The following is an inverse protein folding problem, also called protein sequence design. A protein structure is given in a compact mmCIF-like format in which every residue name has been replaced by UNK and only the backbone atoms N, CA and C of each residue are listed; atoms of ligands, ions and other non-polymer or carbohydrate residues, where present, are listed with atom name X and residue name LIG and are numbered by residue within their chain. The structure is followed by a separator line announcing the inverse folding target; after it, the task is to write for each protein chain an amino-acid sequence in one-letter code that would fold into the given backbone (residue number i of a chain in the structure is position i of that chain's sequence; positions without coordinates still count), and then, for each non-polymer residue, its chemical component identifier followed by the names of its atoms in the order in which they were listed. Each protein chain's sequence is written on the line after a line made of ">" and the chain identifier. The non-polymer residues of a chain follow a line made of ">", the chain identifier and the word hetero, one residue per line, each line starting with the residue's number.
data_IF_862511258778
#
_entry.id   IF_862511258778
#
_cell.length_a   1.000
_cell.length_b   1.000
_cell.length_c   1.000
_cell.angle_alpha   90.00
_cell.angle_beta   90.00
_cell.angle_gamma   90.00
#
_symmetry.space_group_name_H-M   'P 1'
#
loop_
_entity.id
_entity.type
_entity.pdbx_description
1 polymer ?
#
# COMPACT_ATOMS: atom_id res chain seq x y z
N UNK A 1 4.56 18.43 2.77
CA UNK A 1 4.46 16.70 2.65
C UNK A 1 3.09 16.75 2.61
N UNK A 2 2.36 15.52 1.81
CA UNK A 2 1.00 15.53 1.44
C UNK A 2 0.64 14.26 2.32
N UNK A 3 -0.43 13.88 3.22
CA UNK A 3 -0.99 12.58 3.53
C UNK A 3 -2.43 12.58 2.66
N UNK A 4 -3.03 11.17 2.72
CA UNK A 4 -4.45 11.37 2.57
C UNK A 4 -4.93 10.37 3.57
N UNK A 5 -6.49 10.92 3.60
CA UNK A 5 -7.32 9.92 4.22
C UNK A 5 -8.71 9.81 3.15
N UNK A 6 -9.27 8.13 3.37
CA UNK A 6 -10.43 8.03 2.75
C UNK A 6 -11.55 6.99 2.68
N UNK A 7 -11.18 6.30 3.73
CA UNK A 7 -12.55 5.34 4.28
C UNK A 7 -13.06 5.83 5.46
N UNK A 8 -13.94 5.94 5.20
CA UNK A 8 -15.19 6.12 5.85
C UNK A 8 -15.51 4.99 7.13
N UNK A 9 -15.25 5.38 8.70
CA UNK A 9 -15.75 4.61 9.39
C UNK A 9 -17.31 3.81 9.42
N UNK A 10 -17.47 2.67 9.88
CA UNK A 10 -18.39 2.04 9.49
C UNK A 10 -19.05 1.54 11.10
N UNK A 11 -20.12 2.11 11.58
CA UNK A 11 -21.22 1.65 12.82
C UNK A 11 -22.19 0.49 12.60
N UNK A 12 -22.58 0.72 11.37
CA UNK A 12 -23.46 -0.68 11.00
C UNK A 12 -23.17 -1.22 9.52
N UNK A 13 -22.32 -2.33 9.60
CA UNK A 13 -22.02 -3.22 8.41
C UNK A 13 -23.19 -3.24 7.92
N UNK A 14 -24.73 -3.72 8.14
CA UNK A 14 -25.72 -3.91 7.07
C UNK A 14 -26.02 -2.31 6.15
N UNK A 15 -26.42 -1.22 7.03
CA UNK A 15 -26.24 -0.01 6.81
C UNK A 15 -25.39 0.41 5.55
N UNK A 16 -24.36 -0.12 5.64
CA UNK A 16 -23.04 0.26 4.83
C UNK A 16 -22.83 -0.75 3.20
N UNK A 17 -23.75 -1.95 3.45
CA UNK A 17 -23.74 -2.55 2.68
C UNK A 17 -24.72 -2.23 1.62
N UNK A 18 -25.88 -1.37 1.85
CA UNK A 18 -27.00 -0.28 1.57
C UNK A 18 -26.27 0.71 1.23
N UNK A 19 -24.81 1.09 1.14
CA UNK A 19 -24.25 2.54 0.60
C UNK A 19 -24.68 4.07 1.27
N UNK A 20 -24.94 3.69 2.52
CA UNK A 20 -25.42 4.62 3.64
C UNK A 20 -24.31 4.49 4.42
N UNK A 21 -24.02 6.29 5.45
CA UNK A 21 -22.93 6.41 5.74
C UNK A 21 -24.14 6.93 7.35
N UNK A 22 -23.01 7.11 8.42
CA UNK A 22 -23.70 7.41 9.70
C UNK A 22 -22.94 8.58 10.22
N UNK A 23 -23.71 9.25 10.29
CA UNK A 23 -22.87 10.70 11.11
C UNK A 23 -22.36 10.81 12.32
N UNK A 24 -22.99 9.50 13.22
CA UNK A 24 -22.12 9.12 14.43
C UNK A 24 -20.39 8.85 14.16
N UNK A 25 -20.17 8.56 13.18
CA UNK A 25 -19.00 7.95 13.09
C UNK A 25 -18.03 8.60 11.53
N UNK A 26 -18.94 8.71 10.64
CA UNK A 26 -18.32 9.12 9.61
C UNK A 26 -17.64 11.11 9.20
N UNK A 27 -17.17 11.31 8.53
CA UNK A 27 -16.83 12.59 8.35
C UNK A 27 -18.15 13.42 7.55
N UNK A 28 -18.64 13.93 7.72
CA UNK A 28 -19.69 15.01 7.31
C UNK A 28 -19.45 16.56 7.34
N UNK A 29 -20.43 17.30 6.09
CA UNK A 29 -20.54 18.36 6.94
C UNK A 29 -21.58 18.88 7.51
N UNK A 30 -21.62 19.69 8.53
CA UNK A 30 -22.24 20.05 9.42
C UNK A 30 -23.02 21.43 9.12
N UNK A 31 -22.24 22.06 8.75
CA UNK A 31 -23.15 23.75 8.85
C UNK A 31 -22.41 24.33 7.35
N UNK A 32 -22.65 25.16 6.50
CA UNK A 32 -22.26 25.97 5.90
C UNK A 32 -22.34 27.48 6.33
N UNK A 33 -21.02 28.29 6.16
CA UNK A 33 -20.82 29.19 6.67
C UNK A 33 -19.93 30.70 5.58
N UNK A 34 -20.25 32.12 5.77
CA UNK A 34 -19.41 32.50 4.53
C UNK A 34 -18.24 32.43 4.70
N UNK A 35 -17.50 31.86 5.00
CA UNK A 35 -15.81 31.64 5.32
C UNK A 35 -15.72 29.90 4.86
N UNK A 36 -16.51 28.85 4.60
CA UNK A 36 -16.11 27.65 4.22
C UNK A 36 -17.11 26.80 5.19
N UNK A 37 -17.11 25.66 4.72
CA UNK A 37 -17.88 24.56 5.27
C UNK A 37 -17.15 24.25 6.44
N UNK A 38 -18.02 23.32 7.56
CA UNK A 38 -17.57 23.42 8.90
C UNK A 38 -17.76 21.61 9.20
N UNK A 39 -16.89 20.37 8.93
CA UNK A 39 -16.88 19.44 9.10
C UNK A 39 -16.73 18.77 10.42
N UNK A 40 -17.43 17.50 10.70
CA UNK A 40 -17.22 16.65 11.78
C UNK A 40 -16.77 15.34 11.80
N UNK A 41 -16.58 14.36 12.26
CA UNK A 41 -17.13 13.23 12.20
C UNK A 41 -15.29 12.29 11.97
N UNK A 42 -15.27 10.89 11.75
CA UNK A 42 -13.82 10.51 11.91
C UNK A 42 -13.67 9.90 10.18
N UNK A 43 -12.36 10.07 9.51
CA UNK A 43 -11.97 9.03 8.79
C UNK A 43 -10.98 8.49 8.99
N UNK A 44 -10.95 6.87 8.14
CA UNK A 44 -9.97 5.89 8.97
C UNK A 44 -8.43 5.85 8.18
N UNK A 45 -7.65 5.84 8.49
CA UNK A 45 -6.63 5.82 8.38
C UNK A 45 -5.53 6.58 7.71
N UNK A 46 -4.86 7.30 8.13
CA UNK A 46 -3.53 8.46 7.02
C UNK A 46 -2.59 7.86 7.72
N UNK A 47 -1.93 6.89 6.76
CA UNK A 47 -0.80 6.86 6.38
C UNK A 47 0.35 7.71 6.43
N UNK A 48 1.00 7.69 6.96
CA UNK A 48 2.68 9.19 6.97
C UNK A 48 1.66 10.37 8.03
N UNK A 49 0.44 10.11 8.38
CA UNK A 49 -0.44 11.00 8.64
C UNK A 49 0.60 12.42 9.50
N UNK A 50 0.83 11.84 10.97
CA UNK A 50 1.36 12.46 12.02
C UNK A 50 3.29 13.10 11.02
N UNK A 51 3.14 12.70 10.44
CA UNK A 51 4.97 13.57 9.51
C UNK A 51 4.03 14.46 8.11
N UNK A 52 3.42 14.80 7.97
CA UNK A 52 2.93 15.55 6.71
C UNK A 52 2.33 16.83 7.32
N UNK A 53 2.33 17.89 6.37
CA UNK A 53 1.79 19.50 6.21
C UNK A 53 0.54 19.26 6.06
N UNK A 54 0.11 18.67 5.12
CA UNK A 54 -1.43 18.86 4.89
C UNK A 54 -2.31 17.47 4.61
N UNK A 55 -3.41 17.54 4.82
CA UNK A 55 -4.20 15.97 4.31
C UNK A 55 -5.30 16.30 3.37
N UNK A 56 -4.94 15.54 2.33
CA UNK A 56 -6.26 15.67 1.40
C UNK A 56 -6.91 14.62 2.35
N UNK A 57 -8.56 14.74 2.37
CA UNK A 57 -9.57 14.15 2.63
C UNK A 57 -10.67 14.52 1.00
N UNK A 58 -10.43 12.97 0.55
CA UNK A 58 -11.36 12.94 -0.79
C UNK A 58 -12.32 11.69 -0.53
N UNK A 59 -13.14 11.82 -1.61
CA UNK A 59 -14.03 10.44 -1.64
C UNK A 59 -13.08 9.07 -2.45
N UNK A 60 -12.76 8.22 -1.44
CA UNK A 60 -12.32 6.84 -2.00
C UNK A 60 -13.63 5.87 -2.22
N UNK A 61 -15.13 5.67 -1.50
CA UNK A 61 -15.74 4.56 -2.06
C UNK A 61 -17.04 5.33 -2.74
N UNK A 62 -17.41 4.42 -3.76
CA UNK A 62 -18.47 4.70 -4.56
C UNK A 62 -19.93 5.36 -3.28
N UNK A 63 -20.02 6.63 -3.77
CA UNK A 63 -21.18 7.49 -2.87
C UNK A 63 -22.32 7.22 -3.55
N UNK A 64 -23.69 6.32 -3.26
CA UNK A 64 -24.72 6.63 -4.14
C UNK A 64 -25.44 7.55 -4.51
N UNK A 65 -25.83 8.09 -5.10
CA UNK A 65 -26.63 9.52 -5.85
C UNK A 65 -28.07 9.85 -4.91
N UNK A 66 -27.98 9.60 -3.85
CA UNK A 66 -28.90 9.90 -3.11
C UNK A 66 -28.70 11.24 -1.72
N UNK A 67 -30.05 11.95 -1.87
CA UNK A 67 -30.25 13.42 -0.49
C UNK A 67 -29.06 12.72 0.29
N UNK A 68 -29.45 11.45 1.45
CA UNK A 68 -28.86 10.71 2.33
C UNK A 68 -27.57 10.85 1.93
N UNK A 69 -26.71 11.01 1.23
CA UNK A 69 -25.58 11.05 0.89
C UNK A 69 -24.67 12.19 0.43
N UNK A 70 -25.26 13.14 -0.04
CA UNK A 70 -24.79 14.93 -0.13
C UNK A 70 -24.12 15.61 1.33
N UNK A 71 -24.55 14.96 2.60
CA UNK A 71 -23.44 15.36 3.73
C UNK A 71 -22.02 14.77 3.39
N UNK A 72 -21.86 13.84 2.83
CA UNK A 72 -20.64 12.82 3.04
C UNK A 72 -19.69 13.09 1.94
N UNK A 73 -20.35 13.63 0.64
CA UNK A 73 -19.88 13.88 -0.62
C UNK A 73 -18.82 15.31 -0.94
N UNK A 74 -17.85 15.53 -0.56
CA UNK A 74 -17.23 16.76 -0.39
C UNK A 74 -15.61 15.98 -0.74
N UNK A 75 -15.19 17.06 -0.91
CA UNK A 75 -13.38 17.00 -1.23
C UNK A 75 -12.51 18.30 -0.91
N UNK A 76 -11.32 18.00 -0.45
CA UNK A 76 -10.76 19.21 0.06
C UNK A 76 -9.16 19.02 0.70
N UNK A 77 -8.57 20.28 0.94
CA UNK A 77 -7.15 19.76 1.91
C UNK A 77 -7.04 20.47 2.47
N UNK A 78 -6.19 20.17 3.78
CA UNK A 78 -5.97 21.12 4.99
C UNK A 78 -4.87 20.98 5.66
N UNK A 79 -3.87 22.16 6.28
CA UNK A 79 -3.37 21.93 7.36
C UNK A 79 -2.84 20.93 8.39
N UNK A 80 -2.64 19.78 8.44
CA UNK A 80 -2.83 18.65 9.58
C UNK A 80 -2.68 19.66 10.75
N UNK A 81 -2.28 19.97 11.24
CA UNK A 81 -1.77 21.33 12.27
C UNK A 81 -3.79 22.08 12.61
N UNK A 82 -4.53 22.00 11.65
CA UNK A 82 -5.34 22.78 11.87
C UNK A 82 -6.25 22.53 12.99
N UNK A 83 -6.90 23.37 14.18
CA UNK A 83 -7.69 23.43 14.97
C UNK A 83 -8.82 22.46 14.81
N UNK A 84 -8.73 21.38 15.66
CA UNK A 84 -9.99 20.64 15.43
C UNK A 84 -9.62 19.18 15.07
N UNK A 85 -8.34 19.03 14.42
CA UNK A 85 -7.84 18.13 13.58
C UNK A 85 -7.38 17.33 14.70
N UNK A 86 -7.23 15.79 14.81
CA UNK A 86 -6.75 14.84 15.57
C UNK A 86 -6.15 13.26 15.01
N UNK A 87 -4.92 13.19 15.48
CA UNK A 87 -5.02 11.92 14.91
C UNK A 87 -4.48 10.60 16.06
N UNK A 88 -5.19 9.31 15.73
CA UNK A 88 -5.12 8.36 16.70
C UNK A 88 -4.36 7.63 16.18
N UNK A 89 -3.04 7.78 16.34
CA UNK A 89 -1.90 6.88 16.04
C UNK A 89 -2.29 5.00 16.56
N UNK A 90 -2.28 4.41 15.99
CA UNK A 90 -1.51 2.67 16.32
C UNK A 90 -0.60 2.63 16.71
N UNK A 91 -0.31 1.37 17.53
CA UNK A 91 0.86 0.99 17.60
C UNK A 91 2.09 1.15 16.95
N UNK A 92 3.36 2.06 17.47
CA UNK A 92 4.57 2.14 17.27
C UNK A 92 5.36 0.53 16.72
N UNK A 93 5.87 0.33 15.76
CA UNK A 93 6.50 -0.66 15.25
C UNK A 93 7.98 0.01 15.20
N UNK A 94 9.03 0.83 15.39
CA UNK A 94 9.81 1.67 15.40
C UNK A 94 9.90 1.66 17.23
N UNK A 95 10.27 0.56 18.10
CA UNK A 95 11.19 0.59 19.36
C UNK A 95 12.34 1.15 19.54
N UNK A 96 12.57 1.67 19.11
CA UNK A 96 14.09 2.76 19.14
C UNK A 96 15.35 1.51 19.22
N UNK A 97 15.13 0.73 18.46
CA UNK A 97 16.02 -0.29 17.88
C UNK A 97 17.46 0.16 17.57
N UNK A 98 18.22 -0.20 17.30
CA UNK A 98 19.80 0.31 16.35
C UNK A 98 19.27 -0.48 14.72
N UNK A 99 19.90 0.11 14.00
CA UNK A 99 19.65 -0.19 12.63
C UNK A 99 20.69 -1.43 12.31
N UNK A 100 20.95 -1.86 13.14
CA UNK A 100 21.64 -3.55 13.29
C UNK A 100 20.23 -4.36 12.82
N UNK A 101 19.76 -4.05 14.66
CA UNK A 101 18.33 -5.12 15.25
C UNK A 101 16.99 -4.85 14.17
N UNK A 102 16.80 -3.46 13.61
CA UNK A 102 15.86 -3.10 12.95
C UNK A 102 15.98 -2.27 11.93
N UNK A 103 17.24 -2.82 10.91
CA UNK A 103 17.42 -1.97 9.76
C UNK A 103 16.11 -1.62 9.23
N UNK A 104 14.93 -1.67 9.09
CA UNK A 104 13.78 -0.97 8.26
C UNK A 104 12.99 -0.56 9.10
N UNK A 105 12.63 -1.28 10.26
CA UNK A 105 11.38 -0.54 10.73
C UNK A 105 11.69 0.99 11.80
N UNK A 106 13.31 0.85 11.76
CA UNK A 106 13.88 2.08 12.47
C UNK A 106 13.70 3.21 11.76
N UNK A 107 13.81 3.06 10.52
CA UNK A 107 13.52 4.11 9.33
C UNK A 107 12.55 4.57 8.89
N UNK A 108 11.82 3.47 8.59
CA UNK A 108 10.76 3.32 7.61
C UNK A 108 9.50 2.69 8.08
N UNK A 109 9.65 3.58 9.25
CA UNK A 109 7.95 3.29 9.44
C UNK A 109 7.27 4.48 9.40
N UNK A 110 6.10 4.07 8.22
CA UNK A 110 4.74 5.08 8.46
C UNK A 110 4.05 4.86 9.25
N UNK A 111 4.02 5.96 10.25
CA UNK A 111 2.43 4.91 11.30
C UNK A 111 1.53 5.38 10.38
N UNK A 112 0.44 4.66 10.69
CA UNK A 112 -1.17 4.64 10.52
C UNK A 112 -2.09 5.50 11.70
N UNK A 113 -2.77 7.09 11.31
CA UNK A 113 -3.65 6.79 12.18
C UNK A 113 -5.09 7.06 11.99
N UNK A 114 -5.68 7.38 12.80
CA UNK A 114 -7.49 7.59 12.46
C UNK A 114 -7.68 8.79 12.77
N UNK A 115 -7.93 9.55 11.80
CA UNK A 115 -8.39 10.82 11.52
C UNK A 115 -9.55 11.67 12.39
N UNK A 116 -9.61 12.46 13.71
CA UNK A 116 -10.66 13.23 13.95
C UNK A 116 -10.69 14.48 13.26
N UNK A 117 -11.89 15.01 13.19
CA UNK A 117 -12.21 16.36 13.06
C UNK A 117 -13.31 16.69 13.75
N UNK A 118 -13.48 17.64 14.99
CA UNK A 118 -14.07 18.18 15.65
C UNK A 118 -14.06 19.13 15.08
N UNK A 119 -15.76 19.41 14.87
CA UNK A 119 -16.11 20.82 14.00
C UNK A 119 -14.90 21.93 13.10
N UNK A 120 -14.50 21.14 12.91
CA UNK A 120 -12.92 22.12 11.50
C UNK A 120 -13.75 22.69 10.50
N UNK A 121 -13.48 24.01 10.43
CA UNK A 121 -13.40 25.12 9.24
C UNK A 121 -12.94 25.03 8.15
N UNK A 122 -13.07 24.35 6.87
CA UNK A 122 -12.20 24.17 6.25
C UNK A 122 -12.71 25.66 4.95
N UNK A 123 -11.70 26.26 4.74
CA UNK A 123 -12.08 27.77 3.30
C UNK A 123 -12.45 27.32 2.18
N UNK A 124 -13.59 27.82 2.01
CA UNK A 124 -14.11 27.87 0.59
C UNK A 124 -13.02 27.45 -0.66
N UNK A 125 -11.77 28.40 -0.75
CA UNK A 125 -10.40 27.89 -1.34
C UNK A 125 -9.70 26.76 -1.07
N UNK A 126 -10.39 25.94 -0.34
CA UNK A 126 -9.58 24.78 -0.39
C UNK A 126 -10.62 23.75 -0.43
N UNK A 127 -11.65 23.96 -0.77
CA UNK A 127 -12.80 23.00 -1.15
C UNK A 127 -12.81 22.60 -2.73
N UNK A 128 -12.62 21.45 -3.12
CA UNK A 128 -12.27 21.43 -4.99
C UNK A 128 -13.62 20.47 -5.08
N UNK A 129 -14.50 19.68 -4.43
CA UNK A 129 -15.87 18.90 -4.72
C UNK A 129 -16.98 19.22 -3.57
N UNK A 130 -18.10 19.53 -3.46
CA UNK A 130 -19.31 19.64 -2.85
C UNK A 130 -20.25 19.58 -3.13
N UNK A 131 -20.98 19.01 -2.04
CA UNK A 131 -22.45 18.47 -2.47
C UNK A 131 -23.09 17.49 -3.73
N UNK A 132 -21.79 16.80 -3.98
CA UNK A 132 -22.24 16.00 -5.45
C UNK A 132 -21.41 14.58 -5.22
N UNK A 133 -22.81 13.61 -5.26
CA UNK A 133 -21.87 12.16 -4.83
C UNK A 133 -21.48 11.71 -6.49
N UNK A 134 -21.96 12.10 -7.44
CA UNK A 134 -21.68 11.67 -8.99
C UNK A 134 -20.77 12.16 -9.41
N UNK A 135 -20.16 13.11 -8.85
CA UNK A 135 -18.72 14.02 -9.03
C UNK A 135 -17.94 13.51 -8.63
N UNK A 136 -17.57 13.28 -7.22
CA UNK A 136 -17.45 12.63 -6.24
C UNK A 136 -16.91 11.27 -6.80
N UNK A 137 -17.60 10.58 -7.35
CA UNK A 137 -17.11 8.70 -8.04
C UNK A 137 -16.55 9.19 -9.20
N UNK A 138 -16.71 10.37 -9.94
CA UNK A 138 -15.98 9.77 -11.32
C UNK A 138 -14.68 10.91 -11.04
N UNK A 139 -14.38 11.45 -10.02
CA UNK A 139 -13.55 12.72 -10.03
C UNK A 139 -11.99 12.20 -10.33
N UNK A 140 -11.48 10.78 -9.92
CA UNK A 140 -10.13 9.93 -10.16
C UNK A 140 -10.37 9.62 -11.28
N UNK A 141 -11.24 9.03 -11.85
CA UNK A 141 -11.41 8.23 -13.43
C UNK A 141 -11.47 9.46 -14.76
N UNK A 142 -12.21 10.38 -14.43
CA UNK A 142 -12.29 12.31 -15.34
C UNK A 142 -10.98 12.56 -15.37
N UNK A 143 -10.84 12.69 -14.29
CA UNK A 143 -8.71 13.41 -14.42
C UNK A 143 -7.71 12.79 -14.79
N UNK A 144 -8.19 11.29 -14.83
CA UNK A 144 -7.01 10.26 -15.09
C UNK A 144 -5.92 10.16 -13.77
N UNK A 145 -6.13 10.92 -12.60
CA UNK A 145 -5.40 11.03 -11.25
C UNK A 145 -5.12 9.69 -10.89
N UNK A 146 -6.02 8.81 -10.54
CA UNK A 146 -6.03 7.06 -10.36
C UNK A 146 -4.83 6.48 -11.58
N UNK A 147 -4.61 6.70 -12.59
CA UNK A 147 -3.57 6.44 -13.43
C UNK A 147 -2.33 6.86 -13.05
N UNK A 148 -2.04 7.92 -12.74
CA UNK A 148 -0.89 8.54 -12.29
C UNK A 148 -0.28 7.76 -10.62
N UNK A 149 -1.58 7.56 -9.89
CA UNK A 149 -1.44 7.16 -8.91
C UNK A 149 -0.73 5.69 -8.85
N UNK A 150 -1.42 5.22 -10.29
CA UNK A 150 -1.00 3.60 -10.17
C UNK A 150 0.58 3.70 -10.56
N UNK A 151 0.25 4.15 -11.63
CA UNK A 151 2.08 4.74 -12.17
C UNK A 151 2.91 4.96 -11.01
N UNK A 152 2.90 5.60 -9.63
CA UNK A 152 3.82 5.46 -8.72
C UNK A 152 3.96 4.46 -8.00
N UNK A 153 2.47 3.72 -8.00
CA UNK A 153 2.91 2.64 -7.51
C UNK A 153 3.28 1.24 -8.25
N UNK A 154 3.40 0.88 -9.34
CA UNK A 154 4.04 -0.26 -9.88
C UNK A 154 5.83 0.39 -10.12
N UNK A 155 6.25 1.53 -9.94
CA UNK A 155 7.35 1.65 -9.61
C UNK A 155 7.64 1.54 -8.42
N UNK A 156 6.76 1.90 -6.97
CA UNK A 156 7.37 1.41 -5.92
C UNK A 156 6.80 -0.23 -5.78
N UNK A 157 6.75 -1.09 -6.60
CA UNK A 157 6.84 -1.87 -6.60
C UNK A 157 7.31 -3.44 -7.25
N UNK A 158 8.14 -2.41 -7.90
CA UNK A 158 8.69 -3.11 -8.99
C UNK A 158 10.18 -3.16 -7.62
N UNK A 159 10.24 -1.63 -7.30
CA UNK A 159 11.41 -1.69 -6.25
C UNK A 159 11.49 -2.77 -5.32
N UNK A 160 10.46 -2.75 -4.79
CA UNK A 160 9.89 -3.78 -3.60
C UNK A 160 10.32 -5.13 -3.77
N UNK A 161 9.62 -5.51 -5.19
CA UNK A 161 9.89 -7.32 -5.69
C UNK A 161 11.65 -7.39 -6.18
N UNK A 162 12.19 -6.30 -6.71
CA UNK A 162 13.60 -6.39 -6.65
C UNK A 162 14.73 -6.60 -5.46
N UNK A 163 14.13 -5.70 -4.58
CA UNK A 163 14.66 -5.53 -3.20
C UNK A 163 14.30 -6.92 -2.78
N UNK A 164 13.53 -7.96 -3.03
CA UNK A 164 13.36 -9.33 -1.85
C UNK A 164 13.75 -10.27 -3.04
N UNK A 165 14.09 -9.67 -4.01
CA UNK A 165 14.74 -10.84 -5.12
C UNK A 165 16.55 -10.72 -4.55
N UNK A 166 16.85 -9.73 -4.18
CA UNK A 166 18.47 -9.23 -3.70
C UNK A 166 18.12 -10.27 -2.66
N UNK A 167 17.51 -9.80 -2.01
CA UNK A 167 17.48 -10.36 -0.11
C UNK A 167 17.56 -11.75 -0.68
N UNK A 168 16.58 -12.61 -1.35
CA UNK A 168 16.70 -14.12 -1.40
C UNK A 168 18.20 -14.68 -1.97
N UNK A 169 18.26 -14.08 -2.94
CA UNK A 169 20.08 -14.41 -3.53
C UNK A 169 20.45 -13.73 -2.49
N UNK A 170 20.90 -13.05 -1.89
CA UNK A 170 21.88 -13.25 -0.57
C UNK A 170 21.63 -14.00 0.70
N UNK A 171 20.78 -14.74 0.94
CA UNK A 171 20.13 -15.54 1.82
C UNK A 171 21.33 -16.77 1.28
N UNK A 172 20.50 -17.29 0.25
CA UNK A 172 21.17 -18.47 -0.45
C UNK A 172 22.71 -18.54 -0.83
N UNK A 173 23.44 -17.30 -1.27
CA UNK A 173 24.68 -17.42 -1.58
C UNK A 173 25.34 -17.76 0.01
N UNK A 174 24.76 -16.47 1.39
CA UNK A 174 25.60 -16.64 2.41
C UNK A 174 25.30 -18.33 2.84
N UNK A 175 24.25 -18.93 3.15
CA UNK A 175 24.27 -19.95 3.29
C UNK A 175 24.96 -21.47 2.27
N UNK A 176 25.82 -21.05 1.12
CA UNK A 176 25.70 -21.81 0.02
C UNK A 176 25.03 -23.06 -0.25
N UNK A 177 23.50 -22.66 -0.31
CA UNK A 177 22.34 -23.29 -1.38
C UNK A 177 22.21 -22.85 -2.75
N UNK A 178 22.96 -21.46 -3.03
CA UNK A 178 22.56 -21.02 -3.98
C UNK A 178 22.47 -21.92 -5.19
N UNK A 179 23.35 -23.23 -5.46
CA UNK A 179 23.16 -24.32 -6.33
C UNK A 179 22.07 -25.12 -6.43
N UNK A 180 21.53 -25.54 -5.15
CA UNK A 180 19.88 -26.68 -4.69
C UNK A 180 18.64 -26.37 -5.48
N UNK A 181 18.48 -26.88 -6.71
CA UNK A 181 17.09 -26.85 -6.98
C UNK A 181 16.31 -26.67 -6.51
N UNK A 182 16.18 -26.29 -5.84
CA UNK A 182 14.70 -26.24 -4.49
C UNK A 182 14.43 -24.96 -4.46
N UNK A 183 15.97 -24.59 -3.98
CA UNK A 183 16.45 -22.79 -3.61
C UNK A 183 16.32 -21.94 -4.97
N UNK A 184 16.36 -22.76 -6.25
CA UNK A 184 16.91 -21.76 -7.21
C UNK A 184 14.81 -21.61 -7.88
N UNK A 185 14.36 -22.53 -7.88
CA UNK A 185 12.97 -22.88 -8.15
C UNK A 185 11.94 -21.80 -7.33
N UNK A 186 12.38 -21.45 -5.95
CA UNK A 186 11.45 -20.68 -5.15
C UNK A 186 12.21 -19.12 -5.76
N UNK A 187 13.37 -19.18 -5.98
CA UNK A 187 14.19 -17.28 -6.28
C UNK A 187 13.41 -16.93 -7.64
N UNK A 188 13.67 -18.24 -8.39
CA UNK A 188 13.34 -17.40 -9.66
C UNK A 188 11.34 -17.19 -9.92
N UNK A 189 10.54 -18.12 -9.00
CA UNK A 189 9.64 -17.88 -8.59
C UNK A 189 9.45 -16.31 -8.00
N UNK A 190 10.01 -15.61 -7.55
CA UNK A 190 9.91 -13.96 -6.97
C UNK A 190 10.94 -13.06 -8.12
N UNK A 191 11.38 -13.52 -9.05
CA UNK A 191 12.14 -13.04 -10.10
C UNK A 191 11.39 -13.04 -10.94
N UNK A 192 10.26 -13.87 -11.64
CA UNK A 192 9.13 -14.11 -12.96
C UNK A 192 8.55 -12.92 -12.23
N UNK A 193 8.07 -12.53 -10.62
CA UNK A 193 7.09 -11.66 -10.14
C UNK A 193 7.83 -9.82 -10.40
N UNK A 194 8.86 -10.33 -10.35
CA UNK A 194 10.03 -8.28 -10.36
C UNK A 194 9.45 -8.66 -11.76
N UNK A 195 9.91 -9.68 -12.35
CA UNK A 195 9.94 -9.29 -14.28
C UNK A 195 8.56 -8.99 -14.96
N UNK A 196 7.48 -9.84 -13.93
CA UNK A 196 5.85 -9.13 -14.46
C UNK A 196 5.64 -7.60 -13.93
N UNK A 197 6.32 -7.04 -12.91
CA UNK A 197 5.84 -5.70 -12.53
C UNK A 197 6.98 -5.00 -13.84
N UNK A 198 8.04 -5.34 -13.95
CA UNK A 198 9.09 -4.74 -14.79
C UNK A 198 7.93 -4.54 -16.50
N UNK A 199 7.72 -5.37 -17.11
CA UNK A 199 7.07 -5.49 -17.90
C UNK A 199 5.50 -4.69 -17.84
N UNK A 200 4.91 -4.27 -16.72
CA UNK A 200 3.28 -4.01 -16.78
C UNK A 200 3.98 -2.25 -16.60
N UNK A 201 5.34 -1.77 -16.07
CA UNK A 201 5.44 -0.28 -16.13
C UNK A 201 5.81 -0.28 -17.19
N UNK A 202 6.76 -0.89 -17.77
CA UNK A 202 7.26 -0.42 -19.05
C UNK A 202 6.44 -0.69 -20.55
N UNK A 203 5.37 -1.40 -20.62
CA UNK A 203 4.05 -1.22 -21.36
C UNK A 203 3.11 -0.22 -20.90
N UNK A 204 2.94 0.03 -19.50
CA UNK A 204 2.19 1.46 -19.57
C UNK A 204 2.83 2.58 -19.81
N UNK A 205 4.05 3.11 -19.82
CA UNK A 205 5.09 4.01 -20.14
C UNK A 205 5.25 4.13 -21.64
N UNK A 206 5.44 3.20 -22.02
CA UNK A 206 5.89 2.53 -24.01
C UNK A 206 3.84 3.06 -24.81
N UNK A 207 3.45 2.66 -24.04
CA UNK A 207 1.99 3.06 -24.51
C UNK A 207 1.20 4.16 -23.81
N UNK A 208 1.76 5.25 -23.09
CA UNK A 208 1.46 6.32 -22.87
C UNK A 208 0.72 7.27 -24.01
N UNK A 209 -0.15 8.21 -23.35
CA UNK A 209 -0.40 9.49 -24.46
C UNK A 209 -1.52 10.23 -23.45
N UNK A 210 -1.54 11.64 -24.38
CA UNK A 210 -2.12 12.18 -24.18
C UNK A 210 -3.85 12.00 -23.81
N UNK A 211 -4.25 12.17 -23.12
CA UNK A 211 -5.75 12.51 -22.61
C UNK A 211 -6.78 13.75 -22.87
N UNK A 212 -7.43 14.36 -22.80
CA UNK A 212 -8.47 15.12 -23.56
C UNK A 212 -8.24 16.25 -22.70
N UNK A 213 -7.41 16.36 -21.84
CA UNK A 213 -6.82 17.51 -21.17
C UNK A 213 -5.44 18.27 -21.33
N UNK A 214 -4.95 17.35 -22.36
CA UNK A 214 -3.80 17.33 -22.68
C UNK A 214 -2.56 17.06 -21.89
N UNK A 215 -2.60 15.99 -21.32
CA UNK A 215 -1.90 15.38 -19.88
C UNK A 215 -1.70 14.16 -20.43
N UNK A 216 -0.31 14.13 -20.44
CA UNK A 216 0.71 12.68 -20.98
C UNK A 216 0.28 11.89 -19.91
N UNK A 217 -0.92 10.84 -20.07
CA UNK A 217 -1.12 9.53 -19.28
C UNK A 217 -0.67 8.23 -19.76
N UNK A 218 -0.01 7.48 -18.67
CA UNK A 218 0.26 6.16 -18.60
C UNK A 218 -1.15 5.32 -19.40
N UNK A 219 -0.42 4.57 -20.20
CA UNK A 219 -1.81 3.13 -20.39
C UNK A 219 -2.00 2.24 -18.96
N UNK A 220 -3.49 2.74 -19.05
CA UNK A 220 -4.19 2.22 -17.61
C UNK A 220 -4.08 0.43 -17.71
N UNK A 221 -4.30 0.08 -19.23
CA UNK A 221 -4.72 -2.20 -18.67
C UNK A 221 -3.60 -2.50 -17.59
N UNK A 222 -2.24 -1.91 -18.13
CA UNK A 222 -0.98 -3.00 -17.49
C UNK A 222 -0.57 -2.51 -15.96
N UNK A 223 -1.28 -1.12 -15.56
CA UNK A 223 -0.98 -0.72 -14.39
C UNK A 223 -2.31 -1.16 -13.63
N UNK A 224 -3.75 -1.38 -14.10
CA UNK A 224 -4.88 -2.47 -13.41
C UNK A 224 -4.42 -4.04 -13.41
N UNK A 225 -3.48 -4.40 -13.51
CA UNK A 225 -3.07 -5.98 -14.10
C UNK A 225 -1.83 -5.25 -12.88
N UNK A 226 -1.44 -4.77 -12.53
CA UNK A 226 -0.08 -4.57 -11.72
C UNK A 226 -0.57 -4.39 -9.91
N UNK A 227 -1.86 -3.45 -10.05
CA UNK A 227 -2.27 -2.75 -8.35
C UNK A 227 -3.21 -4.55 -8.47
N UNK A 228 -4.04 -5.09 -9.32
CA UNK A 228 -4.45 -6.38 -8.99
C UNK A 228 -3.58 -8.09 -8.51
N UNK A 229 -2.39 -7.78 -9.29
CA UNK A 229 -2.05 -9.12 -9.11
C UNK A 229 -0.40 -9.39 -8.05
N UNK A 230 0.18 -7.79 -7.94
CA UNK A 230 0.80 -7.75 -6.86
C UNK A 230 0.53 -8.01 -5.55
N UNK A 231 -0.65 -7.62 -5.35
CA UNK A 231 -1.31 -7.73 -3.82
C UNK A 231 -1.59 -9.60 -2.82
N UNK A 232 -1.68 -10.12 -4.24
CA UNK A 232 -1.18 -11.95 -4.29
C UNK A 232 0.29 -12.12 -4.71
N UNK A 233 0.96 -11.34 -5.25
CA UNK A 233 2.50 -11.71 -5.14
C UNK A 233 3.37 -11.30 -4.08
N UNK A 234 2.78 -10.17 -3.50
CA UNK A 234 3.79 -10.00 -2.35
C UNK A 234 3.64 -11.08 -0.98
N UNK A 235 2.53 -11.46 -0.67
CA UNK A 235 2.36 -12.27 0.05
C UNK A 235 3.17 -13.31 -0.40
N UNK A 236 3.56 -14.03 -1.11
CA UNK A 236 4.03 -15.00 -1.50
C UNK A 236 5.68 -14.63 -1.82
N UNK A 237 6.19 -13.47 -1.96
CA UNK A 237 7.40 -13.17 -1.93
C UNK A 237 7.76 -13.51 -0.28
N UNK A 238 7.15 -12.82 0.36
CA UNK A 238 7.01 -13.09 1.78
C UNK A 238 7.50 -14.72 2.50
N UNK A 239 6.50 -15.41 2.19
CA UNK A 239 6.10 -16.62 2.39
C UNK A 239 7.70 -17.29 1.78
N UNK A 240 8.14 -17.03 0.38
CA UNK A 240 9.71 -17.51 0.16
C UNK A 240 10.44 -17.04 0.96
N UNK A 241 11.07 -15.97 1.40
CA UNK A 241 11.41 -15.65 2.71
C UNK A 241 11.53 -16.44 3.60
N UNK A 242 10.58 -16.47 4.47
CA UNK A 242 10.33 -17.57 5.60
C UNK A 242 10.56 -19.18 5.14
N UNK A 243 10.54 -19.89 4.20
CA UNK A 243 10.74 -20.67 3.12
C UNK A 243 12.13 -21.03 3.37
N UNK A 244 12.81 -20.32 2.69
CA UNK A 244 14.44 -20.24 2.39
C UNK A 244 14.50 -20.07 3.89
N UNK A 245 14.04 -18.86 4.32
CA UNK A 245 15.22 -18.80 5.78
C UNK A 245 14.77 -19.36 7.11
N UNK A 246 13.69 -20.03 7.22
CA UNK A 246 13.21 -21.19 8.07
C UNK A 246 13.77 -20.07 9.63
N UNK A 247 14.17 -21.21 10.64
CA UNK A 247 14.92 -20.56 11.73
C UNK A 247 15.86 -20.34 11.85
N UNK A 248 16.45 -19.60 10.89
CA UNK A 248 17.65 -18.64 10.93
C UNK A 248 17.46 -17.80 10.54
N UNK A 249 16.14 -17.06 10.71
CA UNK A 249 15.37 -15.76 11.12
C UNK A 249 14.62 -15.60 12.61
N UNK A 250 14.63 -16.66 12.87
CA UNK A 250 14.43 -16.66 14.48
C UNK A 250 16.32 -16.26 15.27
N UNK A 251 16.91 -17.27 14.50
CA UNK A 251 18.34 -17.26 15.55
C UNK A 251 19.24 -15.71 14.73
N UNK A 252 19.02 -14.66 15.14
CA UNK A 252 19.66 -13.34 14.93
C UNK A 252 19.35 -12.47 16.35
N UNK A 253 20.68 -12.61 16.94
CA UNK A 253 20.66 -12.18 18.38
C UNK A 253 21.02 -10.62 18.25
N UNK A 254 20.78 -10.06 19.25
CA UNK A 254 20.72 -8.33 19.54
C UNK A 254 22.89 -7.94 18.95
N UNK A 255 22.42 -6.63 18.97
CA UNK A 255 23.60 -5.93 18.31
C UNK A 255 24.81 -6.15 19.21
N UNK A 256 23.67 -5.62 20.68
CA UNK A 256 24.96 -6.05 21.74
C UNK A 256 25.78 -7.49 22.06
N UNK A 257 24.95 -8.60 21.72
CA UNK A 257 25.63 -9.60 21.79
C UNK A 257 26.70 -9.90 20.59
N UNK A 258 26.92 -9.29 20.32
CA UNK A 258 27.98 -9.48 19.29
C UNK A 258 29.94 -8.38 19.93
N UNK A 259 29.34 -7.92 21.51
CA UNK A 259 30.67 -7.51 22.15
C UNK A 259 30.27 -8.26 23.86
N UNK A 260 29.65 -8.85 24.19
CA UNK A 260 28.70 -8.89 25.41
C UNK A 260 29.80 -10.26 26.05
N UNK A 261 29.19 -10.73 26.86
CA UNK A 261 29.79 -12.47 27.38
C UNK A 261 29.24 -13.15 26.32
N UNK A 262 28.61 -13.18 25.73
CA UNK A 262 28.01 -14.22 24.81
C UNK A 262 28.96 -14.10 23.69
N UNK A 263 29.79 -13.19 23.16
CA UNK A 263 30.26 -12.81 22.30
C UNK A 263 31.18 -14.20 21.46
N UNK A 264 31.94 -14.43 21.96
CA UNK A 264 32.48 -15.95 21.41
C UNK A 264 31.84 -16.62 21.01
N UNK A 265 30.64 -17.19 21.93
CA UNK A 265 29.86 -18.36 21.11
C UNK A 265 28.69 -17.65 20.04
N UNK A 266 28.36 -16.25 20.26
CA UNK A 266 27.85 -15.69 18.80
C UNK A 266 28.62 -15.96 17.61
N UNK A 267 30.06 -15.71 17.72
CA UNK A 267 31.23 -15.26 16.43
C UNK A 267 31.03 -17.25 16.03
N UNK A 268 30.85 -17.95 16.99
CA UNK A 268 31.50 -19.56 16.62
C UNK A 268 30.30 -19.57 16.03
N UNK A 269 28.90 -19.73 16.36
CA UNK A 269 27.62 -20.43 16.19
C UNK A 269 26.30 -20.25 15.44
N UNK A 270 27.00 -18.54 15.29
CA UNK A 270 25.89 -17.65 14.24
C UNK A 270 26.90 -17.38 13.16
N UNK A 271 27.82 -18.12 12.75
CA UNK A 271 28.19 -18.14 11.02
C UNK A 271 27.67 -18.86 10.15
N UNK A 272 27.77 -18.43 8.61
CA UNK A 272 28.05 -19.63 7.70
C UNK A 272 28.90 -19.77 6.63
N UNK A 273 28.68 -20.73 6.07
CA UNK A 273 29.92 -20.92 4.90
C UNK A 273 30.59 -19.98 4.16
N UNK A 274 29.86 -19.25 3.76
CA UNK A 274 30.08 -17.78 3.04
C UNK A 274 29.80 -16.44 3.75
N UNK A 275 29.96 -16.36 4.94
CA UNK A 275 29.93 -15.15 5.99
C UNK A 275 29.72 -15.13 7.64
N UNK A 276 30.92 -14.52 8.12
CA UNK A 276 31.19 -14.44 9.57
C UNK A 276 29.82 -14.36 10.20
N UNK A 277 29.89 -14.45 11.32
CA UNK A 277 28.43 -14.17 12.31
C UNK A 277 27.89 -12.90 12.11
N UNK A 278 28.87 -11.60 12.34
CA UNK A 278 28.37 -10.27 12.24
C UNK A 278 27.53 -9.97 11.30
N UNK A 279 28.14 -10.41 10.13
CA UNK A 279 27.58 -10.55 8.37
C UNK A 279 26.33 -10.84 8.18
N UNK A 280 26.40 -12.34 8.68
CA UNK A 280 25.47 -13.31 8.31
C UNK A 280 23.83 -12.44 9.42
N UNK A 281 23.84 -12.02 10.74
CA UNK A 281 23.06 -11.85 11.71
C UNK A 281 22.41 -10.78 11.22
N UNK A 282 23.16 -9.90 10.72
CA UNK A 282 22.99 -8.30 10.05
C UNK A 282 21.68 -8.33 8.46
N UNK A 283 22.62 -9.72 7.75
CA UNK A 283 21.75 -10.20 6.77
C UNK A 283 20.27 -10.49 7.16
N UNK A 284 19.70 -11.93 8.26
CA UNK A 284 18.94 -12.44 8.59
C UNK A 284 18.34 -11.18 9.68
N UNK A 285 18.63 -10.58 10.31
CA UNK A 285 17.67 -9.34 10.79
C UNK A 285 17.27 -8.44 10.08
N UNK A 286 18.13 -8.35 8.71
CA UNK A 286 16.58 -7.60 7.36
C UNK A 286 15.65 -8.76 7.24
N UNK A 287 16.32 -9.96 6.68
CA UNK A 287 15.28 -10.55 6.28
C UNK A 287 14.13 -11.10 7.47
N UNK A 288 14.75 -10.99 8.77
CA UNK A 288 13.60 -10.84 9.89
C UNK A 288 12.53 -9.79 9.96
N UNK A 289 13.52 -8.52 9.47
CA UNK A 289 12.50 -7.08 9.59
C UNK A 289 11.59 -6.86 8.63
N UNK A 290 11.88 -7.79 7.28
CA UNK A 290 10.79 -7.76 6.34
C UNK A 290 9.71 -8.63 6.10
N UNK A 291 10.38 -9.77 6.65
CA UNK A 291 9.14 -10.98 7.34
C UNK A 291 8.47 -11.41 8.13
N UNK A 292 8.88 -11.43 9.64
CA UNK A 292 8.80 -11.33 10.83
C UNK A 292 8.51 -10.04 11.87
N UNK A 293 8.99 -9.03 11.61
CA UNK A 293 8.74 -8.41 12.77
C UNK A 293 7.20 -7.76 12.62
N UNK A 294 6.53 -6.79 13.37
CA UNK A 294 5.79 -6.23 13.66
C UNK A 294 5.25 -5.00 12.29
N UNK A 295 6.47 -4.56 11.86
CA UNK A 295 6.85 -3.89 10.38
C UNK A 295 6.54 -4.42 9.36
N UNK A 296 7.27 -5.92 9.51
CA UNK A 296 7.31 -6.66 8.25
C UNK A 296 5.65 -7.39 7.70
N UNK A 297 4.78 -7.64 8.82
CA UNK A 297 3.46 -7.74 8.71
C UNK A 297 3.29 -6.91 8.59
N UNK A 298 2.78 -5.84 8.83
CA UNK A 298 2.11 -4.64 8.82
C UNK A 298 2.11 -4.03 6.79
N UNK A 299 3.45 -4.75 6.66
CA UNK A 299 3.76 -4.53 4.89
C UNK A 299 2.98 -5.11 3.94
N UNK A 300 2.79 -6.43 4.64
CA UNK A 300 2.50 -7.78 3.98
C UNK A 300 0.16 -7.38 3.99
N UNK A 301 0.27 -6.28 5.28
CA UNK A 301 -1.65 -6.03 5.48
C UNK A 301 -1.33 -5.10 4.23
N UNK A 302 -0.83 -3.86 4.14
CA UNK A 302 -0.68 -2.75 3.35
C UNK A 302 -0.93 -3.26 1.92
N UNK A 303 -0.16 -4.43 1.35
CA UNK A 303 0.31 -4.57 -0.02
C UNK A 303 -1.16 -5.28 -0.19
N UNK A 304 -2.42 -6.24 0.83
CA UNK A 304 -2.85 -6.75 0.48
C UNK A 304 -3.93 -5.65 0.23
N UNK A 305 -4.25 -4.45 1.17
CA UNK A 305 -5.39 -4.00 0.92
C UNK A 305 -5.22 -2.17 0.54
N UNK A 306 -4.13 -1.61 0.57
CA UNK A 306 -4.03 -0.47 0.23
C UNK A 306 -4.97 0.28 -0.97
N UNK A 307 -5.01 -0.38 -2.20
CA UNK A 307 -5.13 0.21 -2.80
C UNK A 307 -7.04 -0.17 -3.28
N UNK A 308 -7.66 -0.73 -2.29
CA UNK A 308 -9.02 -1.19 -1.69
C UNK A 308 -9.06 -2.90 -1.48
N UNK A 309 -10.40 -3.36 -1.31
CA UNK A 309 -10.79 -4.57 -1.11
C UNK A 309 -10.34 -5.41 -2.50
N UNK A 310 -9.68 -6.47 -2.52
CA UNK A 310 -9.43 -7.35 -3.76
C UNK A 310 -10.41 -8.04 -5.05
N UNK A 311 -11.63 -8.14 -4.01
CA UNK A 311 -12.61 -8.62 -4.34
C UNK A 311 -13.72 -7.42 -5.51
N UNK A 312 -13.72 -5.95 -4.77
CA UNK A 312 -13.69 -5.08 -5.41
C UNK A 312 -13.07 -4.51 -6.75
N UNK A 313 -11.68 -4.79 -6.43
CA UNK A 313 -10.84 -4.25 -7.80
C UNK A 313 -10.67 -5.16 -8.64
N UNK A 314 -10.97 -6.58 -8.14
CA UNK A 314 -11.02 -7.46 -9.33
C UNK A 314 -12.71 -7.61 -10.30
N UNK A 315 -13.52 -7.05 -9.41
CA UNK A 315 -14.77 -7.09 -10.39
C UNK A 315 -14.77 -5.72 -11.33
N UNK A 316 -14.23 -4.43 -10.71
CA UNK A 316 -13.75 -3.51 -11.41
C UNK A 316 -12.95 -3.40 -12.88
N UNK A 317 -12.05 -4.33 -12.28
CA UNK A 317 -11.03 -4.88 -13.44
C UNK A 317 -11.98 -5.74 -14.38
N UNK A 318 -12.70 -6.45 -14.24
CA UNK A 318 -13.37 -7.47 -15.25
C UNK A 318 -14.53 -6.87 -15.70
N UNK A 319 -14.96 -5.58 -15.21
CA UNK A 319 -16.12 -4.58 -15.76
C UNK A 319 -15.43 -3.70 -17.12
N UNK A 320 -14.25 -3.56 -16.46
CA UNK A 320 -13.52 -2.63 -17.81
C UNK A 320 -12.88 -3.25 -18.87
N UNK A 321 -12.54 -4.55 -18.66
CA UNK A 321 -11.74 -4.98 -19.88
C UNK A 321 -12.46 -5.48 -21.06
N UNK A 322 -11.92 -4.50 -21.89
CA UNK A 322 -12.44 -4.58 -23.25
C UNK A 322 -12.49 -6.17 -23.87
N UNK A 323 -13.58 -6.87 -23.92
CA UNK A 323 -13.64 -8.62 -24.04
C UNK A 323 -14.23 -8.79 -25.42
N UNK A 324 -14.83 -7.86 -26.10
CA UNK A 324 -15.62 -7.93 -27.17
C UNK A 324 -14.91 -9.14 -28.43
N UNK A 325 -14.04 -8.00 -28.49
CA UNK A 325 -12.68 -8.98 -29.88
C UNK A 325 -12.60 -10.64 -29.27
N UNK A 326 -12.70 -10.64 -28.53
CA UNK A 326 -12.05 -12.49 -27.61
C UNK A 326 -12.93 -13.04 -27.76
N UNK A 327 -14.32 -12.71 -27.17
CA UNK A 327 -15.83 -13.51 -27.67
C UNK A 327 -15.98 -13.70 -28.72
N UNK A 328 -16.02 -12.51 -29.79
CA UNK A 328 -16.15 -12.66 -31.49
C UNK A 328 -14.85 -13.41 -32.18
N UNK A 329 -14.18 -13.32 -31.91
CA UNK A 329 -13.25 -14.99 -32.24
C UNK A 329 -13.59 -16.31 -31.60
N UNK A 330 -13.81 -16.40 -30.76
CA UNK A 330 -14.28 -17.54 -30.44
C UNK A 330 -15.89 -17.77 -31.03
N UNK A 331 -17.14 -16.89 -31.14
CA UNK A 331 -17.82 -16.74 -32.23
C UNK A 331 -17.84 -17.22 -33.63
N UNK A 332 -16.75 -16.89 -34.49
CA UNK A 332 -16.81 -16.93 -35.90
C UNK A 332 -15.67 -18.69 -35.80
N UNK A 333 -14.80 -18.78 -34.48
CA UNK A 333 -14.84 -20.52 -34.66
C UNK A 333 -15.69 -21.12 -34.60
N UNK A 334 -17.21 -21.55 -33.48
CA UNK A 334 -18.27 -21.91 -33.53
C UNK A 334 -19.06 -21.70 -34.83
N UNK A 335 -19.21 -20.78 -35.93
CA UNK A 335 -19.97 -20.96 -37.38
C UNK A 335 -18.85 -21.24 -37.98
N UNK A 336 -18.05 -21.91 -37.93
CA UNK A 336 -17.08 -23.04 -39.22
C UNK A 336 -17.78 -24.29 -38.95
#
# INVERSE_FOLDING_TARGET
>A
VLTHTLINPTFNFAQAKEGKYDARVALEVVKETDAGIVVNGARLLATLGPHADEIEVFPSTLLKGSEENIPFAFAFAIPISTKGVRLICRDTYDHGKSTFDAPLASRFEEMDAVVIFENVLVPWERVFMYRDPLLCNRAFADTNAVIHMMHQVVCGKLAKAEFIVGLLCAMAKATGKDKDMNVKGMIAEAMWMAESVRAFRFQAEALAAEDHYGTFVPQRRPLDTSRNTFPKMYPRLIEIVHLLGSSSLMATPAEADLSNELADDVAKYFQTVNLDSEDRIALFRLAHDVAVSGFGNRQVLYERFFFGPQNIMASIYYDLYNKDDMIARVEELLKR
#
